data_IF_676904186036
#
_entry.id   IF_676904186036
#
_cell.length_a   1.000
_cell.length_b   1.000
_cell.length_c   1.000
_cell.angle_alpha   90.00
_cell.angle_beta   90.00
_cell.angle_gamma   90.00
#
_symmetry.space_group_name_H-M   'P 1'
#
loop_
_entity.id
_entity.type
_entity.pdbx_description
1 polymer ?
#
# COMPACT_ATOMS: atom_id res chain seq x y z
N UNK A 1 -10.16 -12.82 -1.04
CA UNK A 1 -10.27 -14.03 -0.46
C UNK A 1 -9.72 -14.19 0.64
N UNK A 2 -10.42 -14.45 1.93
CA UNK A 2 -9.92 -14.33 3.12
C UNK A 2 -9.61 -16.04 3.20
N UNK A 3 -8.30 -16.99 3.08
CA UNK A 3 -8.43 -17.81 3.56
C UNK A 3 -7.93 -17.90 5.35
N UNK A 4 -8.66 -18.56 5.96
CA UNK A 4 -8.11 -18.73 7.50
C UNK A 4 -7.55 -20.10 7.91
N UNK A 5 -5.88 -19.34 8.41
CA UNK A 5 -5.32 -20.98 8.37
C UNK A 5 -5.24 -21.38 9.65
N UNK A 6 -5.16 -22.92 9.57
CA UNK A 6 -5.08 -23.68 11.05
C UNK A 6 -4.67 -22.66 12.35
N UNK A 7 -5.44 -22.25 12.87
CA UNK A 7 -5.56 -22.24 14.74
C UNK A 7 -5.79 -21.26 15.15
N UNK A 8 -7.59 -21.30 15.23
CA UNK A 8 -8.22 -20.33 15.64
C UNK A 8 -9.83 -20.82 16.09
N UNK A 9 -9.86 -21.53 17.04
CA UNK A 9 -11.24 -22.02 17.98
C UNK A 9 -11.37 -20.89 18.84
N UNK A 10 -12.90 -20.54 17.54
CA UNK A 10 -14.02 -19.60 17.98
C UNK A 10 -15.22 -20.19 17.09
N UNK A 11 -16.22 -20.51 17.43
CA UNK A 11 -17.33 -21.03 16.39
C UNK A 11 -17.98 -20.27 17.11
N UNK A 12 -18.56 -19.01 16.24
CA UNK A 12 -20.18 -18.63 16.02
C UNK A 12 -20.77 -18.69 15.04
N UNK A 13 -21.62 -19.71 15.46
CA UNK A 13 -22.88 -20.44 14.63
C UNK A 13 -23.83 -19.09 14.13
N UNK A 14 -24.40 -18.92 13.10
CA UNK A 14 -25.84 -18.78 13.04
C UNK A 14 -26.48 -19.23 11.60
N UNK A 15 -27.66 -19.64 11.93
CA UNK A 15 -28.72 -20.38 11.04
C UNK A 15 -29.43 -19.46 10.61
N UNK A 16 -30.62 -19.32 9.70
CA UNK A 16 -30.93 -20.19 9.08
C UNK A 16 -31.29 -19.67 7.85
N UNK A 17 -32.01 -20.14 7.00
CA UNK A 17 -33.31 -20.17 5.77
C UNK A 17 -33.39 -19.03 4.86
N UNK A 18 -33.49 -19.08 3.56
CA UNK A 18 -34.55 -19.14 2.61
C UNK A 18 -34.24 -20.04 0.81
N UNK A 19 -35.59 -20.36 0.70
CA UNK A 19 -36.10 -21.07 -0.41
C UNK A 19 -35.67 -20.80 -1.85
N UNK A 20 -35.63 -21.30 -2.79
CA UNK A 20 -35.41 -20.64 -4.29
C UNK A 20 -36.40 -20.30 -4.82
N UNK A 21 -36.56 -19.41 -6.11
CA UNK A 21 -37.67 -18.95 -7.28
C UNK A 21 -36.66 -19.78 -8.56
N UNK A 22 -37.61 -20.29 -9.21
CA UNK A 22 -37.84 -21.00 -10.58
C UNK A 22 -37.51 -19.65 -11.53
N UNK A 23 -36.91 -20.61 -12.46
CA UNK A 23 -37.71 -21.15 -14.13
C UNK A 23 -37.47 -19.10 -14.85
N UNK A 24 -36.93 -18.78 -16.00
CA UNK A 24 -37.56 -19.04 -17.35
C UNK A 24 -36.08 -19.03 -18.54
N UNK A 25 -36.39 -20.14 -19.38
CA UNK A 25 -35.39 -20.36 -20.34
C UNK A 25 -35.92 -19.34 -21.49
N UNK A 26 -34.84 -19.07 -22.64
CA UNK A 26 -36.03 -18.51 -23.70
C UNK A 26 -34.15 -18.99 -24.87
N UNK A 27 -34.79 -19.42 -25.87
CA UNK A 27 -33.68 -20.24 -27.07
C UNK A 27 -33.88 -19.21 -27.82
N UNK A 28 -33.04 -18.54 -29.34
CA UNK A 28 -33.32 -19.12 -30.43
C UNK A 28 -32.16 -17.96 -31.42
N UNK A 29 -31.73 -18.52 -31.79
CA UNK A 29 -30.81 -18.56 -33.31
C UNK A 29 -29.62 -17.85 -34.08
N UNK A 30 -28.79 -18.73 -34.75
CA UNK A 30 -27.82 -18.03 -35.08
C UNK A 30 -28.31 -17.75 -36.73
N UNK A 31 -27.29 -16.95 -36.92
CA UNK A 31 -26.75 -16.93 -38.57
C UNK A 31 -25.52 -16.69 -39.14
N UNK A 32 -24.99 -18.06 -39.79
CA UNK A 32 -23.87 -17.35 -40.17
C UNK A 32 -23.55 -16.65 -41.52
N UNK A 33 -22.91 -16.00 -42.03
CA UNK A 33 -22.25 -16.15 -43.11
C UNK A 33 -20.43 -15.18 -43.34
N UNK A 34 -19.82 -15.49 -43.62
CA UNK A 34 -18.42 -15.14 -44.26
C UNK A 34 -17.97 -14.51 -45.65
N UNK A 35 -17.36 -14.76 -46.29
CA UNK A 35 -16.04 -13.18 -46.44
C UNK A 35 -15.75 -12.85 -47.37
N UNK A 36 -15.32 -11.35 -47.47
CA UNK A 36 -14.65 -11.53 -49.29
C UNK A 36 -13.77 -10.07 -48.99
N UNK A 37 -12.43 -9.84 -49.15
CA UNK A 37 -11.52 -8.97 -49.33
C UNK A 37 -10.28 -9.86 -50.35
N UNK A 38 -9.54 -9.10 -50.88
CA UNK A 38 -8.78 -7.56 -50.28
C UNK A 38 -8.39 -7.27 -52.41
N UNK A 39 -8.25 -5.82 -52.34
CA UNK A 39 -7.44 -4.81 -53.22
C UNK A 39 -6.66 -3.84 -52.53
N UNK A 40 -5.45 -3.74 -52.91
CA UNK A 40 -4.51 -2.40 -52.39
C UNK A 40 -4.43 -1.62 -53.68
N UNK A 41 -3.87 -0.50 -53.79
CA UNK A 41 -3.01 0.15 -54.67
C UNK A 41 -2.55 1.80 -54.21
N UNK A 42 -1.29 1.91 -54.16
CA UNK A 42 -0.61 2.60 -53.96
C UNK A 42 -0.71 3.75 -54.85
N UNK A 43 -0.71 4.88 -54.49
CA UNK A 43 0.13 6.02 -55.43
C UNK A 43 0.34 7.08 -54.52
N UNK A 44 1.49 7.44 -54.63
CA UNK A 44 2.13 8.66 -54.51
C UNK A 44 2.33 10.19 -55.06
N UNK A 45 1.87 11.17 -54.52
CA UNK A 45 2.47 12.52 -55.29
C UNK A 45 2.42 13.35 -54.12
N UNK A 46 3.50 14.23 -54.02
CA UNK A 46 3.81 15.20 -53.30
C UNK A 46 3.74 16.41 -53.98
N UNK A 47 2.81 17.30 -53.35
CA UNK A 47 2.80 18.95 -54.02
C UNK A 47 2.06 19.33 -52.54
N UNK A 48 3.59 20.46 -52.42
CA UNK A 48 3.29 21.87 -51.58
C UNK A 48 2.01 22.70 -52.13
N UNK A 49 1.48 23.17 -51.48
CA UNK A 49 0.41 24.64 -51.40
C UNK A 49 -0.27 24.57 -50.27
N UNK A 50 0.32 25.51 -49.81
CA UNK A 50 -0.71 26.25 -48.52
C UNK A 50 -1.71 26.83 -48.74
N UNK A 51 -2.85 26.25 -47.66
CA UNK A 51 -3.95 26.99 -47.81
C UNK A 51 -4.46 27.02 -46.11
N UNK A 52 -5.26 27.39 -45.52
CA UNK A 52 -5.82 27.65 -44.52
C UNK A 52 -6.45 26.60 -43.44
N UNK A 53 -6.21 26.42 -42.33
CA UNK A 53 -6.53 24.99 -41.98
C UNK A 53 -7.93 25.50 -41.32
N UNK A 54 -9.37 24.84 -41.42
CA UNK A 54 -10.65 25.06 -41.45
C UNK A 54 -10.10 23.86 -40.25
N UNK A 55 -10.92 23.88 -38.99
CA UNK A 55 -10.47 23.16 -37.65
C UNK A 55 -11.66 21.75 -38.33
N UNK A 56 -11.66 20.63 -38.13
CA UNK A 56 -12.53 19.22 -38.49
C UNK A 56 -12.83 18.96 -36.99
N UNK A 57 -14.14 18.98 -37.49
CA UNK A 57 -15.04 18.56 -36.29
C UNK A 57 -14.75 17.04 -36.12
N UNK A 58 -13.84 16.08 -35.08
CA UNK A 58 -13.84 14.96 -34.77
C UNK A 58 -15.46 13.99 -34.58
N UNK A 59 -14.88 13.28 -35.59
CA UNK A 59 -16.31 12.36 -36.04
C UNK A 59 -15.34 11.78 -34.49
N UNK A 60 -16.29 11.27 -33.59
CA UNK A 60 -16.47 10.30 -32.72
C UNK A 60 -16.67 9.12 -32.92
N UNK A 61 -15.81 8.38 -33.39
CA UNK A 61 -15.63 7.13 -33.79
C UNK A 61 -16.06 6.18 -32.11
N UNK A 62 -17.44 6.01 -32.10
CA UNK A 62 -17.14 4.62 -31.04
C UNK A 62 -17.00 3.52 -31.35
N UNK A 63 -16.02 3.47 -30.67
CA UNK A 63 -14.78 1.67 -30.33
C UNK A 63 -16.47 0.78 -29.79
N UNK A 64 -16.81 -0.15 -30.17
CA UNK A 64 -17.57 -1.04 -29.77
C UNK A 64 -16.46 -2.28 -29.11
N UNK A 65 -16.34 -2.19 -27.85
CA UNK A 65 -15.46 -3.12 -27.34
C UNK A 65 -16.33 -5.08 -28.05
N UNK A 66 -15.79 -5.38 -28.58
CA UNK A 66 -16.26 -6.46 -28.80
C UNK A 66 -15.78 -7.19 -28.17
N UNK A 67 -16.06 -8.03 -26.91
CA UNK A 67 -15.74 -8.63 -25.82
C UNK A 67 -15.73 -10.46 -26.70
N UNK A 68 -14.77 -10.39 -26.97
CA UNK A 68 -14.68 -11.65 -27.64
C UNK A 68 -14.73 -12.67 -26.17
N UNK A 69 -15.45 -13.43 -26.41
CA UNK A 69 -15.73 -14.69 -25.46
C UNK A 69 -14.22 -15.44 -25.20
N UNK A 70 -13.18 -14.58 -24.16
CA UNK A 70 -11.77 -15.33 -23.45
C UNK A 70 -12.48 -16.74 -23.12
N UNK A 71 -12.04 -17.69 -23.45
CA UNK A 71 -11.94 -19.28 -21.99
C UNK A 71 -11.53 -18.47 -20.73
N UNK A 72 -12.15 -18.97 -19.76
CA UNK A 72 -12.13 -18.14 -18.75
C UNK A 72 -10.57 -18.63 -18.74
N UNK A 73 -9.31 -17.83 -17.88
CA UNK A 73 -8.94 -18.16 -17.74
C UNK A 73 -8.34 -19.66 -16.39
N UNK A 74 -7.50 -20.16 -16.30
CA UNK A 74 -7.35 -21.81 -15.83
C UNK A 74 -7.42 -21.08 -14.01
N UNK A 75 -7.62 -20.09 -13.86
CA UNK A 75 -7.55 -19.48 -12.53
C UNK A 75 -9.43 -19.76 -12.00
N UNK A 76 -9.78 -19.39 -13.09
CA UNK A 76 -11.25 -19.53 -12.52
C UNK A 76 -12.26 -21.08 -12.00
N UNK A 77 -11.32 -21.53 -12.57
CA UNK A 77 -12.22 -23.21 -12.86
C UNK A 77 -12.21 -23.70 -11.12
N UNK A 78 -12.98 -24.37 -11.11
CA UNK A 78 -13.42 -24.99 -9.79
C UNK A 78 -12.05 -26.04 -9.17
N UNK A 79 -11.73 -26.75 -10.44
CA UNK A 79 -10.80 -27.41 -10.29
C UNK A 79 -9.54 -27.10 -9.59
N UNK A 80 -8.98 -25.84 -10.13
CA UNK A 80 -7.74 -25.25 -10.07
C UNK A 80 -7.52 -24.68 -8.70
N UNK A 81 -8.85 -24.32 -8.68
CA UNK A 81 -8.79 -23.55 -7.19
C UNK A 81 -8.32 -24.46 -5.80
N UNK A 82 -9.36 -26.03 -6.41
CA UNK A 82 -9.08 -26.69 -5.51
C UNK A 82 -7.64 -27.18 -5.20
N UNK A 83 -7.04 -27.36 -6.31
CA UNK A 83 -5.64 -28.07 -6.74
C UNK A 83 -4.88 -26.98 -6.10
N UNK A 84 -4.72 -25.98 -6.20
CA UNK A 84 -4.10 -24.49 -5.36
C UNK A 84 -4.04 -24.27 -3.85
N UNK A 85 -5.38 -24.61 -3.57
CA UNK A 85 -6.04 -24.95 -1.92
C UNK A 85 -5.03 -25.77 -1.28
N UNK A 86 -5.18 -27.38 -2.24
CA UNK A 86 -4.09 -28.25 -1.32
C UNK A 86 -2.83 -28.08 -1.38
N UNK A 87 -2.30 -27.90 -2.39
CA UNK A 87 -1.15 -27.24 -2.95
C UNK A 87 -0.31 -26.15 -1.24
N UNK A 88 -1.09 -25.03 -1.78
CA UNK A 88 -0.57 -24.19 -0.28
C UNK A 88 -1.23 -24.52 0.61
N UNK A 89 -2.19 -25.73 1.08
CA UNK A 89 -2.14 -26.27 2.75
C UNK A 89 -3.66 -25.67 3.01
N UNK A 90 -4.18 -25.23 2.48
CA UNK A 90 -5.72 -24.10 2.49
C UNK A 90 -6.71 -25.31 3.03
N UNK A 91 -7.23 -25.18 3.95
CA UNK A 91 -8.43 -26.61 4.50
C UNK A 91 -9.64 -26.44 3.59
N UNK A 92 -9.79 -25.15 3.15
CA UNK A 92 -11.21 -24.31 3.13
C UNK A 92 -10.99 -23.45 1.46
N UNK A 93 -11.69 -23.36 0.82
CA UNK A 93 -12.10 -22.14 -0.22
C UNK A 93 -13.56 -21.61 0.35
N UNK A 94 -13.68 -19.88 0.06
CA UNK A 94 -14.38 -19.71 0.47
C UNK A 94 -15.30 -19.79 -0.89
N UNK A 95 -16.61 -19.69 -0.66
CA UNK A 95 -17.60 -19.39 -1.87
C UNK A 95 -17.65 -18.14 -3.06
N UNK A 96 -17.65 -18.56 -3.78
CA UNK A 96 -17.70 -17.13 -4.91
C UNK A 96 -19.07 -16.09 -4.73
N UNK A 97 -18.58 -15.12 -4.40
CA UNK A 97 -19.18 -13.96 -3.86
C UNK A 97 -20.69 -14.13 -5.02
N UNK A 98 -22.29 -13.79 -4.68
CA UNK A 98 -23.11 -14.04 -5.96
C UNK A 98 -22.93 -12.83 -6.66
N UNK A 99 -22.53 -13.12 -7.94
CA UNK A 99 -22.41 -11.81 -9.36
C UNK A 99 -23.74 -10.87 -8.92
N UNK A 100 -24.61 -10.66 -8.11
CA UNK A 100 -25.71 -9.88 -7.74
C UNK A 100 -24.74 -8.91 -6.28
N UNK A 101 -24.04 -8.83 -6.05
CA UNK A 101 -23.69 -8.48 -4.96
C UNK A 101 -22.52 -7.65 -5.35
N UNK A 102 -22.47 -6.40 -5.27
CA UNK A 102 -21.41 -5.36 -5.86
C UNK A 102 -20.84 -5.18 -5.14
N UNK A 103 -19.37 -4.33 -5.28
CA UNK A 103 -18.48 -3.45 -4.32
C UNK A 103 -19.63 -2.56 -3.62
N UNK A 104 -20.75 -1.51 -4.66
CA UNK A 104 -21.50 -0.37 -4.27
C UNK A 104 -22.38 -0.98 -2.88
N UNK A 105 -22.97 -1.94 -3.29
CA UNK A 105 -24.27 -2.73 -2.47
C UNK A 105 -23.22 -3.04 -0.49
N UNK A 106 -21.63 -3.32 -0.34
CA UNK A 106 -21.17 -3.39 0.71
C UNK A 106 -20.73 -2.06 1.13
N UNK A 107 -20.64 -1.17 -0.14
CA UNK A 107 -20.69 0.49 0.78
C UNK A 107 -21.50 1.52 0.90
N UNK A 108 -21.96 0.53 0.85
CA UNK A 108 -24.03 1.17 1.15
C UNK A 108 -24.79 0.89 2.18
N UNK A 109 -24.14 -0.68 2.50
CA UNK A 109 -24.30 -1.29 3.73
C UNK A 109 -23.84 -0.91 4.93
N UNK A 110 -22.55 0.12 4.44
CA UNK A 110 -21.88 0.69 6.22
C UNK A 110 -22.72 2.01 6.13
N UNK A 111 -22.60 2.32 7.71
CA UNK A 111 -22.78 3.46 8.45
C UNK A 111 -22.35 5.05 8.00
N UNK A 112 -22.67 5.65 7.13
CA UNK A 112 -22.25 6.79 7.10
C UNK A 112 -21.29 7.73 7.96
N UNK A 113 -21.22 7.86 9.21
CA UNK A 113 -20.40 8.02 10.29
C UNK A 113 -19.10 7.30 9.65
N UNK A 114 -18.76 6.07 9.35
CA UNK A 114 -17.81 5.68 8.96
C UNK A 114 -16.64 6.33 8.11
N UNK A 115 -17.22 7.25 6.60
CA UNK A 115 -16.51 8.00 5.98
C UNK A 115 -16.45 9.36 6.10
N UNK A 116 -17.17 10.31 7.46
CA UNK A 116 -17.27 11.34 7.81
C UNK A 116 -15.92 11.56 8.63
N UNK A 117 -15.39 12.57 8.06
CA UNK A 117 -13.76 13.08 8.38
C UNK A 117 -13.84 14.27 9.53
N UNK A 118 -13.18 14.28 10.47
CA UNK A 118 -13.36 15.18 11.38
C UNK A 118 -12.20 16.29 11.99
N UNK A 119 -11.85 17.34 10.93
CA UNK A 119 -10.53 17.77 11.14
C UNK A 119 -9.99 18.23 12.39
N UNK A 120 -11.63 18.55 13.55
CA UNK A 120 -10.61 18.82 15.07
C UNK A 120 -10.06 17.58 15.78
N UNK A 121 -10.70 16.90 15.26
CA UNK A 121 -10.41 15.12 15.71
C UNK A 121 -8.64 14.99 15.22
N UNK A 122 -8.69 15.19 14.33
CA UNK A 122 -7.52 15.28 13.41
C UNK A 122 -6.30 16.05 14.38
N UNK A 123 -6.31 16.87 14.27
CA UNK A 123 -5.51 18.29 14.61
C UNK A 123 -5.21 17.93 16.24
N UNK A 124 -6.30 17.52 16.74
CA UNK A 124 -6.23 16.57 18.50
C UNK A 124 -4.82 15.35 18.57
N UNK A 125 -5.24 14.91 17.68
CA UNK A 125 -4.24 13.85 17.18
C UNK A 125 -2.71 13.89 17.07
N UNK A 126 -2.76 15.19 16.13
CA UNK A 126 -1.40 15.71 15.98
C UNK A 126 -0.75 16.32 17.23
N UNK A 127 -1.69 17.39 17.79
CA UNK A 127 -1.36 17.98 19.21
C UNK A 127 -0.76 16.55 19.72
N UNK A 128 -1.29 15.65 20.12
CA UNK A 128 -1.24 14.57 20.80
C UNK A 128 0.26 13.48 20.57
N UNK A 129 0.00 13.12 19.00
CA UNK A 129 1.28 12.99 19.08
C UNK A 129 2.70 14.08 19.43
N UNK A 130 2.64 15.25 19.24
CA UNK A 130 3.89 16.07 18.67
C UNK A 130 4.17 16.77 20.69
N UNK A 131 3.48 16.39 21.25
CA UNK A 131 3.49 16.70 22.42
C UNK A 131 4.18 15.68 23.27
N UNK A 132 3.14 14.26 22.45
CA UNK A 132 4.14 12.93 23.64
C UNK A 132 5.83 12.93 22.88
N UNK A 133 5.64 13.71 21.57
CA UNK A 133 7.02 13.43 21.30
C UNK A 133 7.85 14.26 22.03
N UNK A 134 7.62 15.79 22.15
CA UNK A 134 8.44 16.37 22.65
C UNK A 134 8.82 15.99 24.37
N UNK A 135 8.13 15.28 24.79
CA UNK A 135 8.07 14.93 26.22
C UNK A 135 8.88 14.09 25.93
N UNK A 136 8.82 12.84 25.34
CA UNK A 136 9.52 11.37 25.22
C UNK A 136 11.10 12.09 24.93
N UNK A 137 11.43 13.05 24.26
CA UNK A 137 12.70 13.87 23.82
C UNK A 137 13.25 14.66 25.22
N UNK A 138 12.69 14.96 25.93
CA UNK A 138 12.81 15.78 27.13
C UNK A 138 13.45 14.83 28.79
N UNK A 139 12.42 13.77 27.89
CA UNK A 139 12.62 12.31 29.01
C UNK A 139 14.12 11.59 28.73
N UNK A 140 14.30 11.80 27.91
CA UNK A 140 15.39 10.94 27.24
C UNK A 140 16.61 12.01 27.68
N UNK A 141 16.42 13.10 27.02
CA UNK A 141 17.32 13.90 27.78
C UNK A 141 17.51 14.31 29.50
N UNK A 142 16.45 14.17 29.83
CA UNK A 142 16.63 14.59 31.43
C UNK A 142 16.48 12.81 32.34
N UNK A 143 15.91 11.83 32.10
CA UNK A 143 16.29 11.09 33.35
C UNK A 143 17.38 10.05 33.50
N UNK A 144 17.08 10.07 34.82
CA UNK A 144 19.02 8.96 34.95
C UNK A 144 18.59 7.88 34.23
N UNK A 145 19.79 7.00 33.54
CA UNK A 145 20.04 6.11 33.24
C UNK A 145 19.17 4.74 33.06
N UNK A 146 18.87 4.22 34.28
CA UNK A 146 18.05 3.59 34.93
C UNK A 146 15.92 3.63 34.37
N UNK A 147 15.97 4.72 33.83
CA UNK A 147 14.78 5.04 33.37
C UNK A 147 14.92 5.56 32.04
N UNK A 148 15.84 5.57 31.18
CA UNK A 148 15.70 5.60 30.04
C UNK A 148 15.31 4.09 29.07
N UNK A 149 15.52 3.18 29.08
CA UNK A 149 14.11 2.06 29.02
C UNK A 149 12.52 2.58 28.82
N UNK A 150 12.10 3.31 29.98
CA UNK A 150 10.97 3.52 30.09
C UNK A 150 10.52 4.97 28.77
N UNK A 151 11.62 6.03 28.36
CA UNK A 151 11.83 7.04 27.49
C UNK A 151 11.69 6.50 26.31
N UNK A 152 12.59 5.78 26.06
CA UNK A 152 12.66 5.02 24.91
C UNK A 152 11.46 4.20 24.46
N UNK A 153 10.79 3.47 25.59
CA UNK A 153 9.41 2.69 25.18
C UNK A 153 8.24 4.18 24.48
N UNK A 154 8.17 5.14 25.38
CA UNK A 154 7.70 6.30 25.13
C UNK A 154 7.80 6.90 24.15
N UNK A 155 8.79 7.16 23.57
CA UNK A 155 9.45 8.04 22.68
C UNK A 155 9.19 6.93 21.26
N UNK A 156 9.45 6.03 21.58
CA UNK A 156 9.37 4.99 19.98
C UNK A 156 7.42 5.19 19.93
N UNK A 157 6.93 4.88 20.84
CA UNK A 157 5.13 4.63 20.97
C UNK A 157 4.97 6.20 20.11
N UNK A 158 5.62 7.74 20.46
CA UNK A 158 4.94 9.12 19.99
C UNK A 158 5.39 8.85 18.39
N UNK A 159 6.71 8.41 18.19
CA UNK A 159 6.60 7.91 17.05
C UNK A 159 6.00 7.19 15.72
N UNK A 160 5.50 6.30 16.74
CA UNK A 160 4.84 5.42 16.05
C UNK A 160 3.55 6.08 15.52
N UNK A 161 2.67 7.30 16.82
CA UNK A 161 1.65 7.63 16.36
C UNK A 161 2.26 9.18 15.39
N UNK A 162 3.14 9.25 14.78
CA UNK A 162 3.72 9.90 13.83
C UNK A 162 3.39 9.11 12.53
N UNK A 163 3.86 8.14 12.46
CA UNK A 163 4.09 6.72 11.47
C UNK A 163 1.91 6.85 11.01
N UNK A 164 0.98 6.56 11.81
CA UNK A 164 0.04 6.32 12.03
C UNK A 164 -0.79 7.72 11.07
N UNK A 165 -0.28 8.63 11.83
CA UNK A 165 -0.68 10.26 11.18
C UNK A 165 -0.67 10.22 9.63
N UNK A 166 0.67 9.85 9.24
CA UNK A 166 1.14 9.87 7.93
C UNK A 166 0.45 8.83 7.46
N UNK A 167 0.29 7.77 7.56
CA UNK A 167 -0.44 6.11 7.18
C UNK A 167 -1.64 6.71 6.47
N UNK A 168 -2.46 7.18 7.73
CA UNK A 168 -4.23 7.73 7.32
C UNK A 168 -3.87 8.66 6.32
N UNK A 169 -3.36 10.08 6.28
CA UNK A 169 -3.06 10.67 5.48
C UNK A 169 -2.85 10.03 4.11
N UNK A 170 -1.82 8.92 4.09
CA UNK A 170 -2.05 8.22 2.51
C UNK A 170 -3.42 7.64 2.24
N UNK A 171 -3.80 7.47 2.98
CA UNK A 171 -5.54 6.53 2.39
C UNK A 171 -5.88 7.72 1.85
N UNK A 172 -5.96 9.38 2.45
CA UNK A 172 -6.47 10.28 2.27
C UNK A 172 -8.05 10.14 2.77
N UNK A 173 -7.62 9.65 4.37
CA UNK A 173 -8.67 9.84 5.31
C UNK A 173 -8.62 10.44 6.56
N UNK A 174 -7.50 11.45 6.53
CA UNK A 174 -7.15 11.87 7.68
C UNK A 174 -7.88 13.91 8.07
N UNK A 175 -7.68 14.50 6.66
CA UNK A 175 -8.07 15.68 6.59
C UNK A 175 -9.11 15.80 5.53
N UNK A 176 -10.00 16.74 5.48
CA UNK A 176 -10.80 17.34 4.27
C UNK A 176 -9.88 18.08 3.06
N UNK A 177 -8.97 18.49 3.94
CA UNK A 177 -8.49 19.22 2.24
C UNK A 177 -6.74 18.57 1.93
N UNK A 178 -7.00 17.98 0.79
CA UNK A 178 -5.84 16.65 0.17
C UNK A 178 -4.66 17.10 -0.01
N UNK A 179 -4.89 18.46 -0.41
CA UNK A 179 -3.03 19.30 0.11
C UNK A 179 -2.62 19.49 1.66
N UNK A 180 -3.45 19.46 2.77
CA UNK A 180 -2.81 20.07 3.80
C UNK A 180 -2.72 18.67 4.69
N UNK A 181 -3.36 17.37 3.99
CA UNK A 181 -3.24 16.17 4.23
C UNK A 181 -1.75 15.84 3.67
N UNK A 182 -1.17 15.83 2.37
CA UNK A 182 -0.45 15.65 2.25
C UNK A 182 0.85 16.40 2.73
N UNK A 183 0.91 17.81 3.35
CA UNK A 183 1.78 18.58 3.70
C UNK A 183 1.65 17.73 5.37
N UNK A 184 1.13 17.69 5.92
CA UNK A 184 1.01 16.91 7.22
C UNK A 184 1.54 15.79 7.18
N UNK A 185 1.00 15.06 6.13
CA UNK A 185 1.52 13.49 6.30
C UNK A 185 3.37 13.03 5.81
N UNK A 186 3.74 14.41 5.13
CA UNK A 186 4.98 14.60 4.97
C UNK A 186 6.35 15.09 6.22
N UNK A 187 5.26 16.07 7.33
CA UNK A 187 5.94 16.84 8.04
C UNK A 187 6.00 15.81 9.20
N UNK A 188 4.62 14.57 9.36
CA UNK A 188 5.16 13.76 10.66
C UNK A 188 6.38 12.53 10.03
N UNK A 189 5.96 12.23 9.00
CA UNK A 189 7.32 11.47 8.63
C UNK A 189 8.34 11.78 8.47
N UNK A 190 8.87 12.79 9.42
CA UNK A 190 10.22 13.66 8.83
C UNK A 190 11.21 12.80 10.50
N UNK A 191 10.64 12.97 11.65
CA UNK A 191 11.02 12.33 12.37
C UNK A 191 11.63 10.92 12.40
N UNK A 192 10.76 10.19 11.41
CA UNK A 192 11.03 8.85 10.91
C UNK A 192 12.09 8.63 10.17
N UNK A 193 12.80 9.74 9.67
CA UNK A 193 13.89 9.89 8.25
C UNK A 193 13.03 9.18 7.10
N UNK A 194 11.89 9.42 6.86
CA UNK A 194 11.07 8.73 5.72
C UNK A 194 10.43 9.34 4.95
N UNK A 195 10.96 9.18 3.30
CA UNK A 195 9.75 10.10 2.75
C UNK A 195 8.58 9.63 2.47
N UNK A 196 7.71 10.69 2.58
CA UNK A 196 6.40 10.38 2.78
C UNK A 196 5.70 9.62 1.62
N UNK A 197 6.43 10.72 0.42
CA UNK A 197 5.74 10.47 -1.15
C UNK A 197 6.36 8.97 -1.60
N UNK A 198 7.39 8.68 -1.68
CA UNK A 198 8.20 7.38 -1.96
C UNK A 198 7.48 6.07 -0.99
N UNK A 199 7.36 6.46 0.49
CA UNK A 199 6.46 5.68 0.96
C UNK A 199 5.10 5.36 0.49
N UNK A 200 4.26 6.10 0.24
CA UNK A 200 3.28 6.47 0.14
C UNK A 200 2.76 5.45 -1.65
N UNK A 201 3.21 5.81 -2.37
CA UNK A 201 3.24 5.25 -3.82
C UNK A 201 3.09 3.77 -3.54
N UNK A 202 4.41 3.03 -2.75
CA UNK A 202 4.61 1.97 -2.31
C UNK A 202 3.44 1.33 -1.28
N UNK A 203 3.11 2.18 -0.42
CA UNK A 203 1.68 1.62 0.24
C UNK A 203 0.07 1.66 -0.65
N UNK A 204 0.12 2.43 -1.37
CA UNK A 204 -0.88 2.49 -2.58
C UNK A 204 -0.90 1.37 -3.12
N UNK A 205 0.23 0.67 -4.08
CA UNK A 205 0.76 -0.69 -4.43
C UNK A 205 0.30 -1.55 -3.93
N UNK A 206 0.40 -1.93 -2.30
CA UNK A 206 0.34 -2.72 -1.22
C UNK A 206 -0.98 -2.60 -0.83
N UNK A 207 -1.49 -1.77 -0.83
CA UNK A 207 -3.60 -1.78 -0.85
C UNK A 207 -4.04 -2.25 -1.71
N UNK A 208 -3.79 -1.90 -2.96
CA UNK A 208 -4.57 -2.53 -4.14
C UNK A 208 -4.40 -3.68 -4.56
N UNK A 209 -3.19 -4.08 -4.22
CA UNK A 209 -2.11 -5.80 -4.41
C UNK A 209 -2.49 -6.75 -2.82
N UNK A 210 -2.95 -6.36 -1.59
CA UNK A 210 -2.69 -6.75 -0.38
C UNK A 210 -3.20 -8.46 -0.46
N UNK A 211 -2.25 -9.12 0.25
CA UNK A 211 -2.28 -10.73 0.22
C UNK A 211 -2.27 -11.51 -1.30
N UNK A 212 -1.92 -10.64 -2.25
CA UNK A 212 -1.49 -11.37 -3.89
C UNK A 212 0.21 -11.56 -3.33
N UNK A 213 0.48 -12.97 -3.04
CA UNK A 213 1.24 -13.83 -3.35
C UNK A 213 2.73 -13.10 -4.09
N UNK A 214 2.36 -12.85 -5.35
CA UNK A 214 3.30 -11.89 -6.18
C UNK A 214 3.32 -10.45 -6.52
N UNK A 215 2.30 -10.18 -6.15
CA UNK A 215 1.81 -8.66 -6.50
C UNK A 215 1.75 -7.61 -5.58
N UNK A 216 1.62 -8.43 -4.11
CA UNK A 216 1.86 -7.19 -2.85
C UNK A 216 3.33 -6.88 -2.38
N UNK A 217 3.87 -5.77 -2.30
CA UNK A 217 5.14 -5.36 -2.65
C UNK A 217 5.81 -5.33 -0.89
N UNK A 218 4.52 -5.17 0.63
CA UNK A 218 5.03 -5.87 1.52
C UNK A 218 5.83 -7.05 1.99
N UNK A 219 5.47 -7.97 1.73
CA UNK A 219 6.20 -8.92 1.83
C UNK A 219 5.80 -10.19 1.26
N UNK A 220 6.78 -11.41 1.02
CA UNK A 220 6.80 -12.40 -0.05
C UNK A 220 7.21 -13.36 0.73
N UNK A 221 6.71 -14.85 1.10
CA UNK A 221 7.45 -15.84 1.19
C UNK A 221 8.20 -16.14 0.80
N UNK A 222 9.34 -16.66 1.65
CA UNK A 222 10.14 -18.06 0.90
C UNK A 222 9.68 -19.29 0.39
N UNK A 223 9.22 -19.71 -0.44
CA UNK A 223 8.67 -20.53 -1.60
C UNK A 223 8.86 -21.96 -0.40
N UNK A 224 8.53 -23.15 -0.28
CA UNK A 224 8.90 -24.31 0.23
C UNK A 224 9.73 -24.59 -0.83
N UNK A 225 9.63 -24.71 -1.61
CA UNK A 225 10.32 -25.85 -3.03
C UNK A 225 12.06 -24.58 -2.99
N UNK A 226 11.86 -23.67 -3.00
CA UNK A 226 12.77 -22.58 -3.45
C UNK A 226 13.73 -22.75 -1.70
N UNK A 227 13.35 -23.09 -0.66
CA UNK A 227 13.67 -23.36 0.52
C UNK A 227 14.48 -24.46 0.48
N UNK A 228 13.45 -25.60 0.05
CA UNK A 228 14.64 -27.12 0.39
C UNK A 228 15.37 -27.17 -1.00
N UNK A 229 15.28 -26.93 -1.87
CA UNK A 229 16.58 -26.80 -3.16
C UNK A 229 17.54 -26.29 -3.31
N UNK A 230 17.42 -25.35 -2.07
CA UNK A 230 18.65 -24.51 -1.65
C UNK A 230 20.10 -25.18 -1.20
N UNK A 231 20.94 -24.73 -1.02
CA UNK A 231 22.17 -24.90 0.02
C UNK A 231 22.34 -24.76 1.35
N UNK A 232 22.69 -25.55 2.07
CA UNK A 232 22.93 -25.54 3.44
C UNK A 232 23.23 -24.08 3.74
N UNK A 233 23.95 -23.01 3.49
CA UNK A 233 24.43 -21.95 3.53
C UNK A 233 23.26 -20.82 3.22
N UNK A 234 22.60 -20.96 2.36
CA UNK A 234 21.56 -20.44 2.21
C UNK A 234 20.27 -20.70 3.11
N UNK A 235 19.94 -21.88 3.60
CA UNK A 235 19.10 -22.22 4.30
C UNK A 235 19.51 -21.34 5.71
N UNK A 236 20.93 -21.44 5.93
CA UNK A 236 21.25 -20.46 7.24
C UNK A 236 21.22 -19.22 7.20
N UNK A 237 21.22 -18.88 6.58
CA UNK A 237 20.94 -17.11 6.05
C UNK A 237 19.66 -17.27 6.03
N UNK A 238 18.34 -17.91 5.79
CA UNK A 238 16.92 -18.04 5.44
C UNK A 238 16.32 -17.72 7.10
N UNK A 239 17.37 -18.87 7.88
CA UNK A 239 16.72 -18.62 9.09
C UNK A 239 17.28 -17.79 10.10
N UNK A 240 18.75 -17.08 10.12
CA UNK A 240 19.16 -16.00 9.92
C UNK A 240 18.95 -14.96 10.19
N UNK A 241 17.80 -14.43 8.72
CA UNK A 241 17.20 -13.33 8.66
C UNK A 241 16.45 -12.71 10.59
N UNK A 242 15.91 -13.92 10.91
CA UNK A 242 15.09 -13.63 11.73
C UNK A 242 16.21 -12.28 13.17
N UNK A 243 17.21 -12.63 13.50
CA UNK A 243 18.04 -12.08 14.17
C UNK A 243 18.53 -10.43 13.39
N UNK A 244 18.81 -10.66 12.13
CA UNK A 244 19.38 -9.41 11.19
C UNK A 244 18.24 -8.47 10.98
N UNK A 245 17.03 -9.01 11.28
CA UNK A 245 16.16 -8.78 10.24
C UNK A 245 15.85 -6.96 10.22
N UNK A 246 16.21 -6.23 11.83
CA UNK A 246 16.61 -4.55 12.24
C UNK A 246 17.22 -3.87 11.33
N UNK A 247 18.48 -5.30 11.06
CA UNK A 247 19.94 -4.24 10.17
C UNK A 247 19.17 -4.19 8.63
N UNK A 248 18.60 -5.80 8.07
CA UNK A 248 18.22 -5.30 6.71
C UNK A 248 17.19 -4.56 6.50
N UNK A 249 16.27 -4.09 7.48
CA UNK A 249 15.37 -3.42 7.49
C UNK A 249 15.20 -1.85 6.68
N UNK A 250 16.62 -1.68 7.27
CA UNK A 250 17.37 -0.22 6.99
C UNK A 250 17.84 -0.55 5.84
N UNK A 251 18.44 -1.26 5.19
CA UNK A 251 19.08 -1.35 3.94
C UNK A 251 17.91 -1.33 2.80
N UNK A 252 16.91 -2.19 3.10
CA UNK A 252 15.75 -2.23 2.56
C UNK A 252 14.61 -0.70 2.20
N UNK A 253 14.76 0.07 3.59
CA UNK A 253 14.39 1.07 3.45
C UNK A 253 15.14 2.07 2.78
N UNK A 254 16.37 2.05 2.50
CA UNK A 254 17.21 3.20 1.89
C UNK A 254 17.09 2.70 0.36
N UNK A 255 16.97 1.64 0.06
CA UNK A 255 17.22 0.93 -1.63
C UNK A 255 15.79 1.51 -2.24
N UNK A 256 14.37 0.92 -1.47
CA UNK A 256 13.00 1.00 -1.67
C UNK A 256 12.50 2.65 -2.04
N UNK A 257 13.34 3.60 -1.08
CA UNK A 257 12.69 4.71 -0.50
C UNK A 257 13.41 6.22 -1.28
N UNK A 258 14.24 5.94 -1.88
CA UNK A 258 15.36 6.94 -1.69
C UNK A 258 15.86 6.53 -3.62
N UNK A 259 15.60 5.90 -3.96
CA UNK A 259 15.92 5.37 -5.28
C UNK A 259 14.85 5.73 -6.25
N UNK A 260 15.04 6.94 -7.01
CA UNK A 260 14.15 8.05 -8.00
C UNK A 260 13.93 6.86 -8.99
N UNK A 261 14.51 6.03 -9.26
CA UNK A 261 14.22 5.32 -10.59
C UNK A 261 13.12 4.30 -10.63
N UNK A 262 12.82 4.08 -9.22
CA UNK A 262 11.61 3.01 -9.33
C UNK A 262 10.25 3.71 -8.95
N UNK A 263 10.11 5.03 -9.31
CA UNK A 263 8.86 6.14 -9.71
C UNK A 263 8.60 6.36 -10.97
N UNK A 264 7.14 6.56 -11.39
CA UNK A 264 6.77 6.60 -12.61
C UNK A 264 7.05 7.99 -12.73
N UNK A 265 7.27 8.41 -13.82
CA UNK A 265 7.29 9.65 -14.62
C UNK A 265 6.63 10.86 -13.54
N UNK A 266 5.15 10.73 -13.57
CA UNK A 266 4.29 11.54 -12.52
C UNK A 266 4.55 11.67 -11.06
N UNK A 267 5.12 11.29 -10.62
CA UNK A 267 5.73 10.68 -9.47
C UNK A 267 6.76 11.44 -8.75
N UNK A 268 7.67 11.10 -9.50
CA UNK A 268 9.46 11.67 -9.51
C UNK A 268 9.27 13.42 -8.70
N UNK A 269 8.40 14.13 -9.28
CA UNK A 269 8.46 15.50 -8.72
C UNK A 269 8.31 15.50 -7.22
N UNK A 270 6.70 14.86 -7.00
CA UNK A 270 5.88 14.29 -5.60
C UNK A 270 7.60 13.82 -4.65
N UNK A 271 8.46 12.72 -5.10
CA UNK A 271 9.32 11.82 -4.47
C UNK A 271 10.47 13.29 -4.36
N UNK A 272 10.61 14.03 -4.83
CA UNK A 272 11.98 14.88 -4.80
C UNK A 272 12.17 15.74 -3.68
N UNK A 273 10.45 16.19 -3.99
CA UNK A 273 10.36 17.08 -2.77
C UNK A 273 10.46 16.63 -1.47
N UNK A 274 9.48 15.21 -1.59
CA UNK A 274 9.64 14.16 -0.15
C UNK A 274 10.89 14.05 0.79
N UNK A 275 11.45 13.69 -0.24
CA UNK A 275 13.56 13.54 -0.17
C UNK A 275 13.84 14.81 0.31
N UNK A 276 13.88 15.71 -0.46
CA UNK A 276 14.27 17.13 0.00
C UNK A 276 13.94 17.36 1.37
N UNK A 277 12.53 17.32 1.92
CA UNK A 277 12.38 17.14 2.87
C UNK A 277 13.03 16.62 4.05
N UNK A 278 12.97 15.58 4.17
CA UNK A 278 13.79 14.60 4.72
C UNK A 278 15.38 14.31 4.97
N UNK A 279 16.31 15.16 4.15
CA UNK A 279 17.90 15.75 3.93
C UNK A 279 17.66 16.66 4.76
N UNK A 280 16.83 17.54 4.04
CA UNK A 280 16.74 18.96 5.11
C UNK A 280 16.70 18.85 6.34
N UNK A 281 15.12 18.06 7.24
CA UNK A 281 15.19 17.41 8.45
C UNK A 281 16.39 16.93 9.30
N UNK A 282 17.04 15.86 8.30
CA UNK A 282 18.35 14.96 8.21
C UNK A 282 19.57 16.16 9.11
N UNK A 283 19.63 17.04 7.96
CA UNK A 283 20.99 17.92 7.91
C UNK A 283 20.62 18.79 8.89
N UNK A 284 19.33 19.47 10.04
CA UNK A 284 19.39 20.55 10.52
C UNK A 284 18.76 19.67 11.59
N UNK A 285 17.30 19.24 11.71
CA UNK A 285 16.82 19.17 12.92
C UNK A 285 17.26 17.84 13.63
N UNK A 286 17.59 16.89 13.15
CA UNK A 286 18.55 15.91 14.12
C UNK A 286 19.48 16.32 14.72
N UNK A 287 20.59 17.05 14.27
CA UNK A 287 21.74 17.81 14.91
C UNK A 287 20.64 18.89 15.76
N UNK A 288 20.26 19.70 15.59
CA UNK A 288 19.27 20.11 16.39
C UNK A 288 18.54 19.63 17.45
N UNK A 289 18.36 19.14 17.67
CA UNK A 289 17.50 17.62 19.01
C UNK A 289 18.71 17.15 19.28
N UNK A 290 19.64 16.22 18.99
CA UNK A 290 20.91 16.09 19.40
C UNK A 290 21.62 17.24 20.14
N UNK A 291 21.74 18.44 19.68
CA UNK A 291 22.72 19.23 20.48
C UNK A 291 21.99 19.95 21.77
N UNK A 292 20.31 19.76 21.80
CA UNK A 292 19.99 20.37 22.73
C UNK A 292 19.58 19.10 23.61
N UNK A 293 19.47 18.04 23.51
CA UNK A 293 19.16 16.56 24.28
C UNK A 293 20.55 16.01 24.58
N UNK A 294 21.60 16.08 23.85
CA UNK A 294 22.46 15.71 23.83
C UNK A 294 23.35 14.74 24.95
N UNK A 295 24.45 14.16 24.41
CA UNK A 295 25.57 13.17 25.61
C UNK A 295 26.13 14.14 26.46
N UNK A 296 26.43 15.09 26.00
CA UNK A 296 27.04 16.48 27.06
C UNK A 296 26.45 16.95 27.86
N UNK A 297 24.63 16.63 27.94
CA UNK A 297 23.99 16.47 29.38
C UNK A 297 24.12 15.28 30.09
N UNK A 298 24.35 14.17 29.44
CA UNK A 298 24.46 12.90 29.99
C UNK A 298 25.56 12.30 30.76
N UNK A 299 26.69 13.02 30.14
CA UNK A 299 27.80 13.53 31.09
C UNK A 299 27.68 14.41 32.56
N UNK A 300 27.33 15.77 32.07
CA UNK A 300 27.04 16.39 33.50
C UNK A 300 25.87 15.83 34.79
N UNK A 301 25.32 14.85 34.03
CA UNK A 301 24.66 14.22 34.83
C UNK A 301 24.81 13.07 35.50
N UNK A 302 25.69 12.29 34.83
CA UNK A 302 26.38 11.07 35.58
C UNK A 302 27.07 11.45 37.31
N UNK A 303 27.41 12.45 37.06
CA UNK A 303 28.29 13.68 37.99
C UNK A 303 27.23 14.19 39.37
N UNK A 304 26.34 13.98 39.09
CA UNK A 304 25.01 14.68 39.94
C UNK A 304 24.79 13.57 40.71
N UNK A 305 24.39 12.26 40.47
CA UNK A 305 23.79 11.50 41.16
C UNK A 305 25.00 10.49 41.45
N UNK A 306 26.47 10.85 42.23
CA UNK A 306 27.20 10.08 43.14
C UNK A 306 27.45 11.29 43.72
#
# INVERSE_FOLDING_TARGET
MACTSANSLLQLKCSSHQKPILNLRRNISLHHHSPGNPSILFRKEFTHQSQRQFIPTSKFRIIRAVAIPLEPAPVESAEYRKELAERYGFNQIGEPLPETVTLKDVITSLPKKVFEIYDVKAWKTVLISATSYVLGLLMISEAPWYLLPLAWAWTGTAVTGFFVIGHDCAHKSFLTNKLVEDIVGTLAFLPLIYPYEPWRFKYDKHHAKTDMLKEDTAWQPVWKDEFESNPLLRKAIINGYGPFRCWMSIAHWLVVHFDLTRFRPNEINRAKISLACVFSFTAIGWPSIIYKTGIMRWSSQRQRVT
#
